data_IF_794426802975
#
_entry.id   IF_794426802975
#
_cell.length_a   1.000
_cell.length_b   1.000
_cell.length_c   1.000
_cell.angle_alpha   90.00
_cell.angle_beta   90.00
_cell.angle_gamma   90.00
#
_symmetry.space_group_name_H-M   'P 1'
#
loop_
_entity.id
_entity.type
_entity.pdbx_description
1 polymer ?
#
# COMPACT_ATOMS: atom_id res chain seq x y z
N UNK A 1 22.02 25.66 11.28
CA UNK A 1 22.54 24.43 10.61
C UNK A 1 22.32 24.21 9.42
N UNK A 2 21.46 25.23 8.88
CA UNK A 2 20.22 24.77 7.74
C UNK A 2 20.85 25.26 6.51
N UNK A 3 22.12 25.81 5.75
CA UNK A 3 22.64 26.44 5.01
C UNK A 3 22.92 25.46 4.38
N UNK A 4 23.61 24.00 4.94
CA UNK A 4 24.44 23.12 3.83
C UNK A 4 23.35 21.98 3.16
N UNK A 5 22.01 22.05 3.40
CA UNK A 5 20.60 21.27 3.26
C UNK A 5 20.38 21.75 1.53
N UNK A 6 20.45 23.18 2.07
CA UNK A 6 20.11 23.93 0.81
C UNK A 6 20.93 24.11 -0.36
N UNK A 7 22.25 24.30 0.11
CA UNK A 7 23.62 23.95 -0.67
C UNK A 7 23.28 22.81 -1.96
N UNK A 8 23.18 21.47 -1.21
CA UNK A 8 23.36 20.28 -1.69
C UNK A 8 21.92 19.76 -2.89
N UNK A 9 21.08 20.82 -2.19
CA UNK A 9 19.41 20.47 -3.09
C UNK A 9 19.15 21.28 -4.26
N UNK A 10 20.03 22.70 -4.10
CA UNK A 10 20.45 23.19 -5.10
C UNK A 10 21.71 22.47 -6.33
N UNK A 11 22.81 22.10 -5.45
CA UNK A 11 23.61 21.47 -6.60
C UNK A 11 23.34 20.20 -7.18
N UNK A 12 22.44 19.44 -6.83
CA UNK A 12 21.65 18.19 -7.79
C UNK A 12 20.71 18.57 -8.26
N UNK A 13 19.92 19.73 -8.01
CA UNK A 13 19.33 20.61 -9.40
C UNK A 13 19.54 21.17 -10.18
N UNK A 14 21.25 21.93 -10.03
CA UNK A 14 22.11 22.29 -11.29
C UNK A 14 23.03 21.38 -12.39
N UNK A 15 23.45 20.24 -11.38
CA UNK A 15 24.17 18.91 -11.92
C UNK A 15 23.52 17.71 -13.02
N UNK A 16 22.70 18.45 -13.40
CA UNK A 16 21.75 17.76 -14.51
C UNK A 16 21.46 18.27 -16.10
N UNK A 17 22.82 19.08 -16.48
CA UNK A 17 22.20 19.70 -17.97
C UNK A 17 23.33 20.24 -18.55
N UNK A 18 24.00 19.36 -19.02
CA UNK A 18 24.78 19.62 -19.83
C UNK A 18 24.37 19.95 -20.98
N UNK A 19 24.55 21.42 -20.86
CA UNK A 19 23.60 22.40 -22.45
C UNK A 19 22.97 21.99 -23.36
N UNK A 20 21.80 21.30 -22.88
CA UNK A 20 20.43 20.66 -23.72
C UNK A 20 19.00 21.29 -22.95
N UNK A 21 19.49 22.36 -22.45
CA UNK A 21 17.94 22.85 -21.63
C UNK A 21 17.78 24.22 -22.44
N UNK A 22 16.45 24.08 -22.82
CA UNK A 22 16.04 25.15 -23.98
C UNK A 22 15.14 26.43 -22.99
N UNK A 23 14.94 25.92 -22.00
CA UNK A 23 14.44 26.62 -20.81
C UNK A 23 14.66 26.28 -19.04
N UNK A 24 15.00 27.20 -18.33
CA UNK A 24 14.61 26.92 -16.89
C UNK A 24 12.88 26.57 -16.37
N UNK A 25 12.77 25.68 -15.69
CA UNK A 25 11.21 25.17 -15.32
C UNK A 25 11.49 26.19 -13.45
N UNK A 26 10.82 26.94 -13.52
CA UNK A 26 10.39 27.64 -12.58
C UNK A 26 8.77 27.42 -11.86
N UNK A 27 7.73 26.62 -12.63
CA UNK A 27 6.86 26.59 -11.77
C UNK A 27 6.20 25.11 -11.59
N UNK A 28 7.51 24.32 -11.53
CA UNK A 28 7.35 23.36 -10.14
C UNK A 28 7.90 23.47 -8.66
N UNK A 29 6.76 22.56 -7.98
CA UNK A 29 6.93 22.40 -6.65
C UNK A 29 8.21 22.08 -6.33
N UNK A 30 8.85 21.94 -5.35
CA UNK A 30 9.93 20.86 -4.95
C UNK A 30 9.48 19.51 -4.25
N UNK A 31 10.14 18.72 -4.54
CA UNK A 31 9.60 17.28 -4.11
C UNK A 31 9.54 17.31 -2.58
N UNK A 32 7.79 16.57 -2.55
CA UNK A 32 7.76 17.12 -0.53
C UNK A 32 7.99 15.34 -0.08
N UNK A 33 9.36 15.12 -0.19
CA UNK A 33 10.73 14.30 0.70
C UNK A 33 11.62 15.30 1.82
N UNK A 34 11.95 14.08 3.07
CA UNK A 34 12.96 14.96 3.80
C UNK A 34 11.54 15.26 4.95
N UNK A 35 10.29 14.82 5.03
CA UNK A 35 9.58 15.23 6.47
C UNK A 35 8.80 13.82 6.89
N UNK A 36 8.26 13.88 8.13
CA UNK A 36 7.87 13.47 8.67
C UNK A 36 6.16 13.63 8.33
N UNK A 37 5.36 12.86 8.06
CA UNK A 37 3.80 13.21 7.76
C UNK A 37 2.88 12.83 8.43
N UNK A 38 3.45 12.48 9.81
CA UNK A 38 2.86 12.94 11.20
C UNK A 38 2.69 13.74 11.51
N UNK A 39 4.18 14.17 11.86
CA UNK A 39 5.02 14.79 13.00
C UNK A 39 4.70 16.70 12.26
N UNK A 40 4.57 16.75 11.05
CA UNK A 40 4.12 17.75 10.22
C UNK A 40 2.93 18.06 10.09
N UNK A 41 1.47 17.01 10.50
CA UNK A 41 0.97 17.71 10.88
C UNK A 41 0.38 17.81 12.03
N UNK A 42 -0.05 18.87 12.20
CA UNK A 42 -0.73 19.39 13.69
C UNK A 42 -2.02 18.75 13.88
N UNK A 43 -2.89 18.86 12.83
CA UNK A 43 -4.10 18.33 13.22
C UNK A 43 -4.56 16.82 13.11
N UNK A 44 -3.81 16.28 12.06
CA UNK A 44 -3.73 15.04 12.70
C UNK A 44 -3.19 14.37 14.20
N UNK A 45 -2.16 15.55 14.52
CA UNK A 45 -1.07 15.17 16.00
C UNK A 45 -2.40 15.10 17.21
N UNK A 46 -2.98 16.89 16.85
CA UNK A 46 -4.48 16.80 17.95
C UNK A 46 -5.05 16.12 18.01
N UNK A 47 -6.17 15.92 17.14
CA UNK A 47 -6.72 14.58 17.07
C UNK A 47 -6.37 12.77 17.49
N UNK A 48 -5.35 12.24 17.02
CA UNK A 48 -4.57 11.28 17.65
C UNK A 48 -3.99 11.32 19.12
N UNK A 49 -4.02 12.59 19.17
CA UNK A 49 -3.77 13.01 20.92
C UNK A 49 -5.06 12.92 21.71
N UNK A 50 -5.85 12.69 21.33
CA UNK A 50 -7.20 13.08 21.78
C UNK A 50 -8.37 11.90 21.58
N UNK A 51 -7.59 10.94 20.81
CA UNK A 51 -8.70 9.91 20.53
C UNK A 51 -7.75 8.51 20.73
N UNK A 52 -6.70 8.64 20.08
CA UNK A 52 -5.86 7.19 20.45
C UNK A 52 -4.23 7.33 20.33
N UNK A 53 -3.84 7.91 21.39
CA UNK A 53 -2.33 8.40 21.91
C UNK A 53 -1.37 7.11 21.58
N UNK A 54 -1.99 5.98 21.93
CA UNK A 54 -1.32 4.92 21.99
C UNK A 54 -0.64 4.20 20.55
N UNK A 55 -1.07 4.75 19.76
CA UNK A 55 -1.10 4.99 18.04
C UNK A 55 0.20 5.73 17.89
N UNK A 56 0.21 6.87 18.80
CA UNK A 56 1.67 7.80 18.47
C UNK A 56 3.15 7.32 17.63
N UNK A 57 3.40 6.70 18.20
CA UNK A 57 5.01 5.62 18.35
C UNK A 57 4.64 5.02 16.35
N UNK A 58 4.04 4.33 15.79
CA UNK A 58 3.40 3.65 14.84
C UNK A 58 2.71 4.46 13.55
N UNK A 59 2.19 6.19 13.97
CA UNK A 59 2.39 6.76 13.03
C UNK A 59 3.30 7.92 13.08
N UNK A 60 3.86 7.75 14.12
CA UNK A 60 5.26 8.79 13.61
C UNK A 60 6.41 7.60 12.94
N UNK A 61 6.49 6.72 13.29
CA UNK A 61 7.23 5.65 12.16
C UNK A 61 6.71 6.03 10.71
N UNK A 62 5.26 5.20 10.56
CA UNK A 62 4.74 5.39 9.22
C UNK A 62 5.39 6.98 8.17
N UNK A 63 4.26 7.95 9.06
CA UNK A 63 4.76 9.23 8.63
C UNK A 63 5.89 9.42 8.31
N UNK A 64 7.66 8.73 9.02
CA UNK A 64 8.54 9.34 8.30
C UNK A 64 9.04 8.09 7.20
N UNK A 65 8.28 7.05 6.99
CA UNK A 65 8.43 6.54 6.06
C UNK A 65 7.70 6.92 4.76
N UNK A 66 6.71 7.63 4.97
CA UNK A 66 5.71 8.31 3.77
C UNK A 66 6.49 9.70 3.41
N UNK A 67 7.24 10.26 4.43
CA UNK A 67 8.28 11.64 3.77
C UNK A 67 9.67 10.48 2.85
N UNK A 68 9.75 9.57 2.88
CA UNK A 68 11.29 9.30 2.68
C UNK A 68 11.39 9.05 1.26
N UNK A 69 12.83 9.19 0.90
CA UNK A 69 13.28 9.26 -0.48
C UNK A 69 13.09 8.29 -1.41
N UNK A 70 13.27 7.41 -0.42
CA UNK A 70 13.46 5.92 -1.26
C UNK A 70 11.98 5.99 -1.55
N UNK A 71 11.20 5.54 -0.30
CA UNK A 71 9.98 5.25 -0.38
C UNK A 71 8.70 5.50 -1.24
N UNK A 72 8.93 7.65 -1.44
CA UNK A 72 8.51 7.78 -2.78
C UNK A 72 9.21 6.89 -4.11
N UNK A 73 10.40 6.50 -4.18
CA UNK A 73 10.89 6.22 -5.33
C UNK A 73 10.25 4.66 -5.38
N UNK A 74 10.00 3.91 -4.40
CA UNK A 74 9.34 2.56 -4.94
C UNK A 74 8.10 3.06 -5.14
N UNK A 75 7.00 4.39 -5.01
CA UNK A 75 5.87 4.54 -5.01
C UNK A 75 5.83 4.85 -6.61
N UNK A 76 7.04 5.80 -7.12
CA UNK A 76 7.16 6.11 -8.60
C UNK A 76 7.75 4.90 -9.49
N UNK A 77 8.21 3.48 -9.10
CA UNK A 77 7.94 3.05 -9.74
C UNK A 77 7.35 2.10 -9.66
N UNK A 78 6.36 1.65 -8.94
CA UNK A 78 5.24 1.42 -8.36
C UNK A 78 3.99 1.68 -9.82
N UNK A 79 4.25 2.84 -10.05
CA UNK A 79 2.97 3.64 -10.88
C UNK A 79 3.40 3.28 -12.14
N UNK A 80 4.91 3.15 -12.17
CA UNK A 80 5.42 3.71 -14.07
C UNK A 80 5.34 2.06 -14.40
N UNK A 81 5.23 0.97 -13.21
CA UNK A 81 5.64 -0.53 -13.86
C UNK A 81 3.96 -0.95 -13.26
N UNK A 82 2.85 -1.17 -14.58
CA UNK A 82 1.75 -1.60 -14.36
C UNK A 82 1.56 -2.59 -14.16
N UNK A 83 1.09 -3.56 -13.34
CA UNK A 83 0.80 -4.79 -13.00
C UNK A 83 0.66 -5.41 -14.50
N UNK A 84 1.60 -6.76 -15.20
CA UNK A 84 1.19 -6.99 -16.10
C UNK A 84 0.36 -8.71 -16.04
N UNK A 85 -0.88 -9.08 -16.63
CA UNK A 85 -1.72 -10.65 -16.92
C UNK A 85 -0.17 -11.58 -17.92
N UNK A 86 -0.07 -12.48 -17.07
CA UNK A 86 0.54 -13.35 -17.90
C UNK A 86 -0.10 -14.82 -17.92
N UNK A 87 -0.68 -14.50 -19.05
CA UNK A 87 -2.43 -16.08 -18.86
C UNK A 87 -1.64 -17.29 -19.48
N UNK A 88 0.06 -17.38 -20.19
CA UNK A 88 0.54 -18.70 -20.49
C UNK A 88 1.89 -18.43 -20.46
N UNK A 89 2.49 -19.97 -19.92
CA UNK A 89 4.18 -19.93 -20.01
C UNK A 89 4.30 -19.53 -21.47
N UNK A 90 5.92 -20.25 -21.69
CA UNK A 90 6.35 -20.16 -23.30
C UNK A 90 6.16 -21.61 -23.32
N UNK A 91 5.57 -22.53 -23.11
CA UNK A 91 5.24 -24.11 -23.51
C UNK A 91 3.52 -24.12 -23.55
N UNK A 92 2.84 -23.21 -23.51
CA UNK A 92 1.60 -22.87 -23.23
C UNK A 92 0.74 -22.96 -22.09
N UNK A 93 1.04 -23.50 -21.46
CA UNK A 93 0.17 -24.15 -20.17
C UNK A 93 -0.38 -22.77 -19.77
N UNK A 94 -1.33 -22.96 -19.05
CA UNK A 94 -2.56 -21.45 -18.72
C UNK A 94 -1.57 -21.39 -16.94
N UNK A 95 -1.36 -20.10 -16.86
CA UNK A 95 -0.61 -19.55 -15.92
C UNK A 95 -1.96 -18.73 -14.71
N UNK A 96 -2.18 -17.80 -15.75
CA UNK A 96 -3.40 -16.63 -15.05
C UNK A 96 -3.05 -15.55 -14.08
N UNK A 97 -1.60 -15.47 -14.21
CA UNK A 97 -0.87 -14.63 -13.29
C UNK A 97 -1.28 -13.59 -13.33
N UNK A 98 -1.10 -12.22 -12.26
CA UNK A 98 -0.86 -10.76 -12.33
C UNK A 98 0.72 -10.88 -11.61
N UNK A 99 1.69 -10.47 -12.61
CA UNK A 99 2.84 -9.86 -12.22
C UNK A 99 3.04 -8.44 -11.89
N UNK A 100 3.40 -7.97 -10.85
CA UNK A 100 3.57 -6.84 -10.08
C UNK A 100 4.94 -6.41 -9.91
N UNK A 101 5.63 -5.31 -10.38
CA UNK A 101 6.94 -4.91 -10.34
C UNK A 101 6.93 -5.18 -8.82
N UNK A 102 8.66 -5.42 -8.24
CA UNK A 102 9.25 -5.26 -6.85
C UNK A 102 9.04 -4.44 -5.99
N UNK A 103 9.35 -3.21 -6.44
CA UNK A 103 8.60 -1.99 -5.56
C UNK A 103 7.09 -1.68 -5.19
N UNK A 104 6.12 -2.32 -5.69
CA UNK A 104 4.78 -2.66 -4.98
C UNK A 104 4.92 -4.08 -4.18
N UNK A 105 5.63 -4.75 -4.31
CA UNK A 105 5.96 -5.27 -3.37
C UNK A 105 6.50 -5.47 -2.10
N UNK A 106 7.18 -4.56 -2.09
CA UNK A 106 8.17 -3.70 -1.45
C UNK A 106 7.04 -3.01 -0.11
N UNK A 107 6.46 -2.34 -1.11
CA UNK A 107 5.38 -1.27 -0.49
C UNK A 107 4.37 -2.17 0.29
N UNK A 108 3.53 -3.24 -0.41
CA UNK A 108 2.65 -3.80 0.34
C UNK A 108 2.99 -4.46 1.92
N UNK A 109 4.57 -4.86 2.01
CA UNK A 109 5.38 -5.49 3.04
C UNK A 109 5.22 -4.33 4.37
N UNK A 110 5.91 -3.02 3.90
CA UNK A 110 5.69 -1.78 4.65
C UNK A 110 4.45 -1.92 5.02
N UNK A 111 3.38 -1.58 4.55
CA UNK A 111 1.98 -1.06 4.56
C UNK A 111 0.84 -2.51 5.72
N UNK A 112 1.34 -3.42 5.31
CA UNK A 112 1.12 -4.72 6.45
C UNK A 112 2.06 -4.92 7.80
N UNK A 113 3.19 -4.53 7.83
CA UNK A 113 3.81 -4.31 8.92
C UNK A 113 3.33 -3.39 9.52
N UNK A 114 3.27 -2.19 9.36
CA UNK A 114 2.54 -1.24 9.91
C UNK A 114 1.37 -1.09 9.93
N UNK A 115 0.68 -2.34 10.25
CA UNK A 115 -0.72 -2.19 10.93
C UNK A 115 -1.76 -1.73 9.73
N UNK A 116 -1.97 -1.41 8.27
CA UNK A 116 -2.29 -0.55 7.64
C UNK A 116 -3.93 -1.64 7.24
N UNK A 117 -3.64 -2.41 6.85
CA UNK A 117 -4.97 -3.63 6.67
C UNK A 117 -5.17 -3.95 8.08
N UNK A 118 -4.71 -4.58 8.97
CA UNK A 118 -4.70 -5.75 10.46
C UNK A 118 -5.34 -5.00 11.60
N UNK A 119 -4.12 -3.56 11.84
CA UNK A 119 -4.33 -2.92 13.51
C UNK A 119 -5.90 -2.93 13.81
N UNK A 120 -6.97 -2.71 13.27
CA UNK A 120 -8.18 -2.56 13.76
C UNK A 120 -8.72 -3.71 14.56
N UNK A 121 -8.30 -4.51 13.87
CA UNK A 121 -9.03 -6.51 14.22
C UNK A 121 -7.96 -6.91 15.50
N UNK A 122 -6.55 -6.60 15.64
CA UNK A 122 -5.64 -7.08 16.21
C UNK A 122 -5.51 -6.70 17.62
N UNK A 123 -5.81 -5.24 17.45
CA UNK A 123 -6.33 -4.36 19.20
C UNK A 123 -6.80 -4.33 19.75
N UNK A 124 -6.78 -4.55 21.16
CA UNK A 124 -8.05 -4.54 22.23
C UNK A 124 -8.38 -3.20 22.34
N UNK A 125 -7.75 -1.99 21.81
CA UNK A 125 -8.37 -0.91 22.14
C UNK A 125 -9.33 -0.34 21.50
N UNK A 126 -10.56 0.44 22.21
CA UNK A 126 -11.44 0.66 21.19
C UNK A 126 -11.12 1.47 20.08
N UNK A 127 -10.75 2.34 20.20
CA UNK A 127 -9.89 3.24 19.42
C UNK A 127 -9.42 2.72 17.96
N UNK A 128 -9.59 1.53 17.56
CA UNK A 128 -8.94 0.78 16.74
C UNK A 128 -8.64 1.15 15.06
N UNK A 129 -10.17 1.13 14.89
CA UNK A 129 -10.60 1.98 13.40
C UNK A 129 -10.13 2.81 13.46
N UNK A 130 -10.06 4.18 14.52
CA UNK A 130 -9.85 5.22 14.09
C UNK A 130 -8.00 5.20 14.11
N UNK A 131 -7.35 4.74 14.69
CA UNK A 131 -5.96 4.29 14.65
C UNK A 131 -5.79 3.74 12.94
N UNK A 132 -6.68 2.73 12.89
CA UNK A 132 -6.06 2.07 11.53
C UNK A 132 -6.45 3.47 10.65
N UNK A 133 -7.83 4.12 10.62
CA UNK A 133 -7.82 4.85 9.66
C UNK A 133 -6.85 5.83 9.60
N UNK A 134 -5.49 6.42 10.79
CA UNK A 134 -4.92 7.58 10.57
C UNK A 134 -3.71 6.79 10.03
N UNK A 135 -3.21 5.30 9.83
CA UNK A 135 -2.54 4.92 9.38
C UNK A 135 -2.67 4.62 8.09
N UNK A 136 -4.03 4.47 7.42
CA UNK A 136 -3.84 4.60 6.21
C UNK A 136 -4.07 5.83 5.43
N UNK A 137 -4.69 7.00 5.93
CA UNK A 137 -3.91 8.21 5.48
C UNK A 137 -2.91 8.71 5.29
N UNK A 138 -2.23 8.12 6.28
CA UNK A 138 -0.52 8.33 5.93
C UNK A 138 -0.04 7.42 4.95
N UNK A 139 -0.57 6.17 4.88
CA UNK A 139 0.15 5.22 3.84
C UNK A 139 -0.34 5.87 2.61
N UNK A 140 -1.89 5.89 2.58
CA UNK A 140 -2.09 7.06 0.97
C UNK A 140 -1.28 8.69 0.49
N UNK A 141 -0.69 8.41 1.68
CA UNK A 141 0.11 9.59 0.81
C UNK A 141 1.59 9.33 0.07
N UNK A 142 1.91 7.93 0.28
CA UNK A 142 2.71 7.12 -0.71
C UNK A 142 2.33 6.70 -2.18
N UNK A 143 1.48 5.52 -1.56
CA UNK A 143 1.05 4.79 -3.20
C UNK A 143 -0.78 4.62 -2.99
N UNK A 144 -1.23 4.98 -3.50
CA UNK A 144 -2.85 4.45 -3.45
C UNK A 144 -3.02 3.28 -4.10
N UNK A 145 -2.25 2.69 -5.05
CA UNK A 145 -2.88 1.49 -5.57
C UNK A 145 -2.42 0.47 -4.65
N UNK A 146 -1.58 0.83 -3.51
CA UNK A 146 -1.27 -0.11 -2.79
C UNK A 146 -2.36 -0.19 -1.28
N UNK A 147 -3.42 1.50 -1.17
CA UNK A 147 -4.18 1.63 -0.32
C UNK A 147 -5.45 0.74 -0.64
N UNK A 148 -6.02 0.17 -2.45
CA UNK A 148 -7.00 -0.41 -2.03
C UNK A 148 -7.32 -2.15 -1.99
N UNK A 149 -6.22 -3.08 -2.07
CA UNK A 149 -5.64 -4.47 -1.43
C UNK A 149 -5.87 -4.56 0.09
N UNK A 150 -4.93 -2.85 1.08
CA UNK A 150 -5.00 -3.27 2.38
C UNK A 150 -6.26 -2.63 3.01
N UNK A 151 -7.09 -1.69 2.19
CA UNK A 151 -8.52 -1.77 2.23
C UNK A 151 -9.35 -3.00 2.50
N UNK A 152 -9.24 -3.57 1.16
CA UNK A 152 -10.22 -4.75 0.41
C UNK A 152 -9.73 -5.89 1.96
N UNK A 153 -8.43 -6.02 2.41
CA UNK A 153 -8.25 -7.21 3.59
C UNK A 153 -8.63 -6.53 4.63
N UNK A 154 -8.57 -5.22 5.55
CA UNK A 154 -9.38 -4.96 6.21
C UNK A 154 -11.14 -5.05 6.05
N UNK A 155 -11.53 -4.84 4.82
CA UNK A 155 -13.14 -5.19 4.94
C UNK A 155 -13.56 -6.37 5.52
N UNK A 156 -12.52 -7.73 4.34
CA UNK A 156 -13.01 -8.75 4.45
C UNK A 156 -13.16 -9.47 6.00
N UNK A 157 -12.08 -9.02 6.81
CA UNK A 157 -12.00 -9.47 8.38
C UNK A 157 -13.44 -9.09 9.27
N UNK A 158 -14.29 -8.21 8.48
CA UNK A 158 -15.67 -8.24 9.34
C UNK A 158 -16.75 -9.23 8.65
N UNK A 159 -16.43 -9.73 7.59
CA UNK A 159 -17.34 -11.09 7.42
C UNK A 159 -16.26 -11.94 7.47
N UNK A 160 -15.37 -12.21 7.69
CA UNK A 160 -14.94 -13.80 8.62
C UNK A 160 -15.47 -13.63 10.34
N UNK A 161 -15.96 -12.66 10.69
CA UNK A 161 -16.10 -12.54 12.27
C UNK A 161 -17.48 -14.02 12.44
N UNK A 162 -17.12 -14.55 13.45
CA UNK A 162 -17.83 -15.80 13.81
C UNK A 162 -18.22 -16.93 12.68
N UNK A 163 -17.45 -17.20 12.01
CA UNK A 163 -17.49 -17.65 10.90
C UNK A 163 -16.38 -19.12 10.86
N UNK A 164 -16.15 -20.01 11.42
CA UNK A 164 -15.45 -21.15 11.17
C UNK A 164 -14.44 -21.41 10.35
N UNK A 165 -15.03 -21.57 9.23
CA UNK A 165 -14.58 -21.55 7.59
C UNK A 165 -13.83 -20.82 7.26
N UNK A 166 -13.66 -19.51 7.75
CA UNK A 166 -13.04 -18.49 7.56
C UNK A 166 -11.65 -18.46 8.31
N UNK A 167 -11.41 -19.03 9.93
CA UNK A 167 -10.64 -18.79 10.50
C UNK A 167 -9.30 -19.01 10.18
N UNK A 168 -8.94 -19.82 8.81
CA UNK A 168 -7.71 -19.54 8.17
C UNK A 168 -7.20 -18.15 7.35
N UNK A 169 -8.32 -17.89 7.22
CA UNK A 169 -8.05 -16.81 5.86
C UNK A 169 -7.85 -15.25 7.37
N UNK A 170 -8.83 -15.62 7.88
CA UNK A 170 -8.54 -14.66 9.19
C UNK A 170 -7.31 -14.61 9.32
N UNK A 171 -6.67 -15.67 9.98
CA UNK A 171 -5.21 -15.74 10.66
C UNK A 171 -4.32 -15.15 9.84
N UNK A 172 -4.19 -15.08 8.50
CA UNK A 172 -2.95 -15.22 7.40
C UNK A 172 -3.41 -13.61 6.95
N UNK A 173 -4.69 -12.98 7.25
CA UNK A 173 -4.70 -11.25 6.69
C UNK A 173 -4.34 -10.68 7.76
N UNK A 174 -4.83 -11.38 9.08
CA UNK A 174 -4.13 -10.25 10.10
C UNK A 174 -2.75 -10.48 11.04
N UNK A 175 -2.02 -11.34 10.13
CA UNK A 175 -0.54 -11.60 10.64
C UNK A 175 -0.25 -10.44 10.63
N UNK A 176 -0.02 -9.36 9.68
CA UNK A 176 0.83 -8.09 9.65
C UNK A 176 1.76 -9.12 8.54
N UNK A 177 1.78 -9.87 7.98
CA UNK A 177 2.94 -9.80 6.91
C UNK A 177 2.03 -10.10 5.39
N UNK A 178 2.83 -9.47 4.75
CA UNK A 178 2.79 -9.92 2.86
C UNK A 178 3.04 -10.95 2.04
N UNK A 179 2.64 -11.52 1.76
CA UNK A 179 3.78 -12.44 1.18
C UNK A 179 3.01 -13.17 -0.53
N UNK A 180 4.10 -12.35 -1.00
CA UNK A 180 3.60 -12.63 -2.47
C UNK A 180 4.06 -14.22 -3.34
N UNK A 181 4.27 -14.85 -2.37
CA UNK A 181 4.67 -16.24 -2.93
C UNK A 181 3.27 -16.86 -3.52
N UNK A 182 3.51 -17.98 -4.51
CA UNK A 182 2.48 -18.64 -5.21
C UNK A 182 2.26 -20.11 -4.86
N UNK A 183 1.85 -19.99 -3.20
CA UNK A 183 2.07 -21.13 -2.23
C UNK A 183 0.37 -21.55 -2.16
N UNK A 184 -0.27 -22.60 -1.52
CA UNK A 184 -1.39 -22.94 -0.83
C UNK A 184 -1.55 -22.11 0.70
N UNK A 185 -2.58 -21.88 0.88
CA UNK A 185 -3.14 -20.60 1.85
C UNK A 185 -2.40 -21.57 3.24
N UNK A 186 -2.50 -22.22 3.35
CA UNK A 186 -1.31 -23.20 4.90
C UNK A 186 -0.14 -23.31 4.68
N UNK A 187 0.62 -22.53 3.73
CA UNK A 187 1.92 -22.41 3.30
C UNK A 187 2.30 -20.84 3.50
N UNK A 188 1.27 -20.21 3.67
CA UNK A 188 1.65 -18.25 3.68
C UNK A 188 1.87 -17.87 4.78
N UNK A 189 2.60 -16.72 4.89
CA UNK A 189 2.89 -16.25 5.75
C UNK A 189 1.63 -15.32 6.86
N UNK A 190 1.25 -14.75 4.84
CA UNK A 190 0.10 -13.45 5.04
C UNK A 190 -0.79 -13.44 4.03
N UNK A 191 -2.10 -13.60 4.09
CA UNK A 191 -2.42 -13.20 2.67
C UNK A 191 -3.84 -12.02 2.30
N UNK A 192 -3.62 -11.39 1.25
CA UNK A 192 -4.54 -10.09 0.91
C UNK A 192 -5.95 -10.83 0.31
N UNK A 193 -6.80 -10.16 0.77
CA UNK A 193 -7.80 -10.76 0.13
C UNK A 193 -8.67 -9.46 -0.79
N UNK A 194 -8.84 -10.36 -2.32
CA UNK A 194 -9.10 -9.23 -2.75
C UNK A 194 -10.93 -9.70 -2.73
N UNK A 195 -11.66 -8.61 -3.20
CA UNK A 195 -13.48 -8.70 -3.69
C UNK A 195 -13.54 -8.31 -5.28
N UNK A 196 -14.61 -9.51 -5.33
CA UNK A 196 -14.87 -8.94 -6.54
C UNK A 196 -16.43 -9.64 -6.68
N UNK A 197 -16.65 -9.04 -7.25
CA UNK A 197 -18.94 -8.80 -7.19
C UNK A 197 -18.96 -9.21 -8.71
N UNK A 198 -19.65 -10.67 -9.21
CA UNK A 198 -19.86 -11.25 -10.64
C UNK A 198 -20.64 -10.33 -11.38
N UNK A 199 -20.18 -9.78 -12.37
CA UNK A 199 -20.13 -8.79 -13.45
C UNK A 199 -21.27 -9.47 -14.20
N UNK A 200 -21.55 -8.17 -15.02
CA UNK A 200 -22.42 -8.87 -16.41
C UNK A 200 -21.72 -9.87 -16.97
N UNK A 201 -20.00 -10.48 -17.51
CA UNK A 201 -19.35 -11.20 -17.81
C UNK A 201 -19.74 -12.64 -17.64
N UNK A 202 -20.24 -12.75 -16.07
CA UNK A 202 -20.57 -14.24 -15.55
C UNK A 202 -22.17 -14.81 -16.16
N UNK A 203 -23.16 -13.40 -16.34
CA UNK A 203 -23.99 -13.86 -17.46
C UNK A 203 -24.25 -14.12 -18.68
N UNK A 204 -23.23 -13.68 -19.20
CA UNK A 204 -22.68 -14.27 -20.82
C UNK A 204 -22.42 -15.80 -20.81
N UNK A 205 -21.74 -16.11 -19.65
CA UNK A 205 -20.80 -17.37 -20.02
C UNK A 205 -22.44 -18.31 -19.56
N UNK A 206 -23.16 -18.18 -18.79
CA UNK A 206 -24.48 -18.79 -18.37
C UNK A 206 -25.34 -19.12 -19.73
N UNK A 207 -25.63 -18.08 -20.34
CA UNK A 207 -26.71 -18.08 -21.63
C UNK A 207 -25.85 -19.24 -23.04
N UNK A 208 -24.59 -19.36 -22.84
CA UNK A 208 -24.14 -19.90 -23.56
C UNK A 208 -24.35 -21.54 -23.48
N UNK A 209 -24.06 -22.11 -22.78
CA UNK A 209 -24.21 -23.30 -22.44
C UNK A 209 -25.95 -24.33 -22.61
N UNK A 210 -26.96 -23.81 -22.98
CA UNK A 210 -27.68 -24.19 -23.58
C UNK A 210 -28.11 -24.19 -24.68
N UNK A 211 -27.17 -24.88 -25.28
CA UNK A 211 -27.43 -25.59 -26.78
C UNK A 211 -27.07 -26.82 -26.97
N UNK A 212 -27.38 -27.67 -26.67
CA UNK A 212 -27.64 -29.45 -26.96
C UNK A 212 -26.84 -30.20 -25.77
#
# INVERSE_FOLDING_TARGET
>A
MNMHLESTALALQLASTDGVETHRVLNQARPCIGHNAFTGDVALRELVAGHAPWVVPNATSLGALAGDEQVQELARLANEHHPQLRTHDRFGNRLDWVEFHPAWHQLMTLGFRHGVAGLAWTTSEASGHFARAVLSYLWNQVENGTGCPTGMAYAACAGFAGRPEFALWREKTLSGEYDPRRVPLTQKAGAVIGYARPGRLSRLRGAGHQRR
#
